data_IF_726305382749
#
_entry.id   IF_726305382749
#
_cell.length_a   1.000
_cell.length_b   1.000
_cell.length_c   1.000
_cell.angle_alpha   90.00
_cell.angle_beta   90.00
_cell.angle_gamma   90.00
#
_symmetry.space_group_name_H-M   'P 1'
#
loop_
_entity.id
_entity.type
_entity.pdbx_description
1 polymer ?
#
# COMPACT_ATOMS: atom_id res chain seq x y z
N UNK A 1 -1.94 -17.53 -11.20
CA UNK A 1 -2.38 -17.56 -12.92
C UNK A 1 -0.83 -17.32 -13.37
N UNK A 2 -0.69 -17.93 -14.04
CA UNK A 2 0.92 -17.95 -15.34
C UNK A 2 0.08 -17.26 -16.59
N UNK A 3 0.79 -16.89 -17.42
CA UNK A 3 0.27 -16.25 -18.96
C UNK A 3 0.16 -17.31 -19.64
N UNK A 4 0.57 -18.45 -19.31
CA UNK A 4 0.45 -20.19 -20.76
C UNK A 4 1.91 -19.74 -21.82
N UNK A 5 2.56 -19.06 -20.89
CA UNK A 5 3.70 -18.79 -21.89
C UNK A 5 4.95 -20.07 -21.84
N UNK A 6 5.53 -21.06 -22.66
CA UNK A 6 6.84 -21.49 -22.20
C UNK A 6 7.69 -21.42 -20.74
N UNK A 7 8.25 -22.22 -20.48
CA UNK A 7 8.89 -21.79 -18.81
C UNK A 7 10.21 -21.20 -19.99
N UNK A 8 10.99 -19.88 -19.23
CA UNK A 8 11.97 -19.55 -19.62
C UNK A 8 11.66 -18.15 -20.26
N UNK A 9 10.46 -17.93 -21.22
CA UNK A 9 10.22 -16.74 -22.12
C UNK A 9 10.46 -15.74 -21.33
N UNK A 10 10.27 -15.48 -19.40
CA UNK A 10 10.32 -13.81 -19.27
C UNK A 10 11.67 -13.53 -18.62
N UNK A 11 12.75 -14.91 -18.51
CA UNK A 11 14.40 -15.25 -17.89
C UNK A 11 14.54 -13.85 -18.39
N UNK A 12 14.95 -12.76 -19.31
CA UNK A 12 15.43 -12.13 -19.62
C UNK A 12 14.88 -10.29 -18.95
N UNK A 13 13.76 -10.57 -18.69
CA UNK A 13 12.64 -9.76 -17.96
C UNK A 13 12.90 -9.43 -16.75
N UNK A 14 13.10 -11.06 -15.71
CA UNK A 14 13.15 -11.09 -14.68
C UNK A 14 14.68 -10.89 -14.49
N UNK A 15 15.70 -11.41 -14.81
CA UNK A 15 16.89 -10.87 -14.55
C UNK A 15 17.44 -9.32 -14.66
N UNK A 16 16.81 -8.85 -15.68
CA UNK A 16 16.72 -7.23 -15.45
C UNK A 16 16.05 -6.60 -14.96
N UNK A 17 14.78 -6.76 -14.19
CA UNK A 17 14.44 -6.16 -12.77
C UNK A 17 15.27 -6.93 -12.03
N UNK A 18 15.70 -7.78 -11.67
CA UNK A 18 16.65 -8.15 -10.41
C UNK A 18 17.99 -7.66 -10.41
N UNK A 19 18.58 -7.24 -11.48
CA UNK A 19 19.80 -6.33 -11.40
C UNK A 19 19.51 -5.04 -11.10
N UNK A 20 18.34 -4.15 -12.04
CA UNK A 20 17.69 -3.33 -11.10
C UNK A 20 17.71 -2.81 -9.51
N UNK A 21 17.06 -4.02 -9.04
CA UNK A 21 16.94 -3.92 -7.66
C UNK A 21 18.57 -3.93 -7.11
N UNK A 22 18.64 -4.71 -7.75
CA UNK A 22 20.12 -5.25 -6.90
C UNK A 22 21.65 -3.64 -6.84
N UNK A 23 20.99 -3.13 -7.81
CA UNK A 23 21.96 -2.02 -7.71
C UNK A 23 21.72 -0.85 -7.19
N UNK A 24 20.50 -1.41 -5.92
CA UNK A 24 19.95 0.08 -5.26
C UNK A 24 20.32 -0.23 -3.92
N UNK A 25 20.43 0.57 -3.18
CA UNK A 25 20.69 0.52 -1.80
C UNK A 25 19.54 -0.08 -1.19
N UNK A 26 19.63 -0.73 0.05
CA UNK A 26 18.58 -0.89 0.83
C UNK A 26 17.36 -0.25 1.40
N UNK A 27 17.93 1.30 1.72
CA UNK A 27 16.86 1.91 1.88
C UNK A 27 16.70 2.66 0.38
N UNK A 28 16.81 2.61 -0.71
CA UNK A 28 15.86 2.94 -1.77
C UNK A 28 14.94 1.62 -1.68
N UNK A 29 15.20 0.52 -1.98
CA UNK A 29 14.41 -0.94 -1.81
C UNK A 29 13.10 -0.65 -1.35
N UNK A 30 14.08 -0.20 0.57
CA UNK A 30 12.81 -0.24 1.47
C UNK A 30 11.43 0.70 1.21
N UNK A 31 11.87 1.95 0.69
CA UNK A 31 11.26 3.25 0.46
C UNK A 31 10.35 2.70 -1.05
N UNK A 32 11.22 2.04 -2.60
CA UNK A 32 10.08 2.06 -3.53
C UNK A 32 9.10 0.92 -3.40
N UNK A 33 9.72 -0.30 -2.08
CA UNK A 33 8.45 -1.75 -1.62
C UNK A 33 7.44 -1.02 -0.90
N UNK A 34 7.66 -0.19 -0.18
CA UNK A 34 6.97 1.32 0.71
C UNK A 34 5.72 1.44 0.13
N UNK A 35 6.28 2.27 -1.54
CA UNK A 35 5.38 2.86 -2.30
C UNK A 35 4.52 1.91 -3.01
N UNK A 36 4.75 0.51 -3.11
CA UNK A 36 4.33 -0.50 -4.15
C UNK A 36 2.67 -0.52 -2.60
N UNK A 37 2.82 -0.81 -1.48
CA UNK A 37 2.08 -0.64 -0.45
C UNK A 37 0.98 0.20 -0.18
N UNK A 38 1.32 1.30 -0.77
CA UNK A 38 0.61 2.67 -0.63
C UNK A 38 -0.55 2.60 -1.77
N UNK A 39 -0.04 1.91 -3.48
CA UNK A 39 -0.84 1.26 -4.42
C UNK A 39 -1.95 0.81 -4.34
N UNK A 40 -1.09 -0.33 -2.73
CA UNK A 40 -2.27 -1.73 -2.98
C UNK A 40 -3.40 -0.80 -1.71
N UNK A 41 -2.98 0.28 -0.85
CA UNK A 41 -4.07 0.80 0.16
C UNK A 41 -4.92 1.61 -0.76
N UNK A 42 -4.75 2.00 -2.14
CA UNK A 42 -6.07 2.96 -2.54
C UNK A 42 -6.73 2.09 -3.13
N UNK A 43 -6.55 0.66 -3.41
CA UNK A 43 -7.05 -0.05 -4.34
C UNK A 43 -7.90 -0.76 -3.62
N UNK A 44 -7.44 -1.02 -2.20
CA UNK A 44 -8.53 -1.19 -0.64
C UNK A 44 -9.36 -1.10 -0.32
N UNK A 45 -8.85 0.86 0.25
CA UNK A 45 -9.94 1.91 0.45
C UNK A 45 -11.26 1.70 -1.05
N UNK A 46 -10.80 2.24 -2.46
CA UNK A 46 -12.10 1.79 -3.57
C UNK A 46 -12.45 1.04 -2.64
N UNK A 47 -12.14 -0.46 -2.83
CA UNK A 47 -12.84 -1.99 -2.87
C UNK A 47 -13.75 -1.94 -1.69
N UNK A 48 -12.98 -1.26 -0.78
CA UNK A 48 -13.81 -1.14 0.85
C UNK A 48 -14.97 -0.24 0.72
N UNK A 49 -14.82 0.89 0.34
CA UNK A 49 -16.36 1.29 -0.40
C UNK A 49 -17.27 1.01 -0.88
N UNK A 50 -16.99 0.35 -2.20
CA UNK A 50 -17.81 -0.28 -3.25
C UNK A 50 -18.67 -1.37 -2.30
N UNK A 51 -17.79 -2.08 -0.92
CA UNK A 51 -18.37 -3.32 -0.83
C UNK A 51 -19.10 -2.57 0.77
N UNK A 52 -19.39 -1.28 0.62
CA UNK A 52 -19.83 -0.48 2.01
C UNK A 52 -19.40 -0.96 3.50
N UNK A 53 -18.13 -1.50 3.20
CA UNK A 53 -16.77 -1.50 4.62
C UNK A 53 -16.15 -0.24 4.84
N UNK A 54 -16.21 -0.01 6.05
CA UNK A 54 -15.69 1.66 6.59
C UNK A 54 -14.19 1.29 6.80
N UNK A 55 -13.31 2.24 6.31
CA UNK A 55 -11.74 1.99 6.12
C UNK A 55 -10.96 3.08 6.80
N UNK A 56 -10.09 2.76 7.65
CA UNK A 56 -9.27 4.36 8.26
C UNK A 56 -7.72 3.77 7.67
N UNK A 57 -6.79 4.72 7.18
CA UNK A 57 -5.98 4.59 6.45
C UNK A 57 -5.25 5.29 7.81
N UNK A 58 -3.81 4.63 8.45
CA UNK A 58 -2.95 4.84 9.47
C UNK A 58 -1.47 4.98 9.46
N UNK A 59 -1.29 5.75 10.00
CA UNK A 59 0.63 5.98 9.36
C UNK A 59 0.86 6.31 11.12
N UNK A 60 -0.11 7.03 11.74
CA UNK A 60 0.83 7.74 13.19
C UNK A 60 0.75 7.05 14.38
N UNK A 61 1.62 5.64 14.05
CA UNK A 61 1.90 4.75 14.76
C UNK A 61 3.89 4.63 15.25
N UNK A 62 4.44 3.80 15.90
CA UNK A 62 5.33 3.44 16.19
C UNK A 62 5.85 2.05 14.80
N UNK A 63 6.56 2.31 13.27
CA UNK A 63 6.90 1.49 12.80
C UNK A 63 7.09 0.17 13.64
N UNK A 64 8.57 0.54 14.08
CA UNK A 64 9.40 -0.60 14.80
C UNK A 64 8.60 -1.11 15.89
N UNK A 65 8.06 -0.51 16.63
CA UNK A 65 6.95 -1.22 17.72
C UNK A 65 6.27 -2.41 17.51
N UNK A 66 5.41 -1.76 16.29
CA UNK A 66 4.50 -2.59 15.52
C UNK A 66 4.96 -3.68 14.64
N UNK A 67 6.34 -3.81 13.92
CA UNK A 67 6.89 -4.87 13.49
C UNK A 67 7.22 -5.98 14.60
N UNK A 68 7.69 -4.96 15.56
CA UNK A 68 7.99 -6.09 16.53
C UNK A 68 7.08 -6.78 17.74
N UNK A 69 5.91 -6.28 17.77
CA UNK A 69 4.79 -6.86 18.27
C UNK A 69 4.27 -8.00 17.40
N UNK A 70 4.31 -7.43 16.05
CA UNK A 70 4.01 -8.97 15.15
C UNK A 70 4.70 -9.71 14.37
N UNK A 71 6.05 -9.28 14.89
CA UNK A 71 7.21 -10.53 14.19
C UNK A 71 7.07 -11.58 14.83
N UNK A 72 6.68 -12.71 13.51
CA UNK A 72 6.98 -14.02 14.09
C UNK A 72 7.73 -14.68 12.42
N UNK A 73 7.86 -16.23 12.32
CA UNK A 73 8.73 -16.91 11.08
C UNK A 73 8.26 -16.38 9.56
N UNK A 74 7.19 -16.10 9.70
CA UNK A 74 6.14 -15.63 8.53
C UNK A 74 6.48 -14.46 8.24
N UNK A 75 6.81 -13.32 8.84
CA UNK A 75 6.94 -11.87 8.85
C UNK A 75 8.80 -11.45 8.90
N UNK A 76 9.62 -12.68 9.02
CA UNK A 76 11.29 -12.67 8.81
C UNK A 76 11.15 -11.49 8.05
N UNK A 77 12.08 -10.86 7.77
CA UNK A 77 12.38 -9.61 6.77
C UNK A 77 11.61 -8.35 6.80
N UNK A 78 10.39 -8.83 6.91
CA UNK A 78 9.10 -7.86 6.65
C UNK A 78 9.47 -6.35 7.71
N UNK A 79 8.73 -4.88 7.42
CA UNK A 79 8.26 -4.08 8.18
C UNK A 79 7.44 -3.22 8.21
N UNK A 80 6.40 -3.63 9.22
CA UNK A 80 5.37 -2.33 8.70
C UNK A 80 5.36 -0.70 8.48
N UNK A 81 4.55 -0.58 7.51
CA UNK A 81 5.00 0.56 7.03
C UNK A 81 3.68 1.32 6.85
N UNK A 82 2.22 0.83 6.72
CA UNK A 82 1.17 1.27 7.26
C UNK A 82 0.21 0.45 7.64
N UNK A 83 -0.99 1.19 8.43
CA UNK A 83 -2.10 -0.11 8.97
C UNK A 83 -3.46 0.78 8.43
N UNK A 84 -4.28 -0.54 8.54
CA UNK A 84 -5.62 0.03 8.00
C UNK A 84 -6.87 -0.63 8.69
N UNK A 85 -7.81 0.16 9.11
CA UNK A 85 -8.67 -0.10 9.96
C UNK A 85 -10.09 -0.82 9.30
N UNK A 86 -10.73 -1.83 9.21
CA UNK A 86 -11.53 -2.05 8.33
C UNK A 86 -12.98 -2.83 8.93
N UNK A 87 -13.96 -2.29 8.98
CA UNK A 87 -15.12 -2.45 9.97
C UNK A 87 -16.79 -1.42 9.60
N UNK A 88 -17.07 -1.83 10.36
CA UNK A 88 -18.61 -0.75 10.30
C UNK A 88 -18.44 0.31 11.41
N UNK A 89 -18.82 2.27 10.89
CA UNK A 89 -18.63 3.09 11.97
C UNK A 89 -19.78 2.52 12.93
N UNK A 90 -19.30 3.47 14.19
CA UNK A 90 -20.20 2.90 15.18
C UNK A 90 -21.34 4.72 14.79
N UNK A 91 -22.74 4.87 15.46
CA UNK A 91 -23.28 6.05 15.13
C UNK A 91 -22.86 6.92 15.51
N UNK A 92 -22.01 6.86 16.61
CA UNK A 92 -21.52 8.70 17.40
C UNK A 92 -20.20 8.72 16.95
N UNK A 93 -19.96 8.39 15.73
CA UNK A 93 -18.66 8.83 14.69
C UNK A 93 -19.14 9.90 14.02
N UNK A 94 -18.79 11.06 14.47
CA UNK A 94 -19.47 12.86 14.54
C UNK A 94 -18.59 13.03 13.26
N UNK A 95 -17.51 12.33 12.64
CA UNK A 95 -16.57 13.10 11.28
C UNK A 95 -16.95 12.02 10.10
N UNK A 96 -18.20 11.03 10.09
CA UNK A 96 -19.07 10.21 9.16
C UNK A 96 -20.00 11.35 8.68
N UNK A 97 -20.76 12.13 8.99
CA UNK A 97 -21.43 13.45 8.34
C UNK A 97 -20.59 14.32 7.64
N UNK A 98 -19.57 15.00 7.92
CA UNK A 98 -18.62 15.81 7.66
C UNK A 98 -18.43 15.88 6.35
N UNK A 99 -18.78 16.95 5.70
CA UNK A 99 -18.67 17.43 3.98
C UNK A 99 -16.82 17.01 4.11
N UNK A 100 -16.89 16.08 3.02
CA UNK A 100 -15.43 15.95 2.58
C UNK A 100 -14.78 17.14 1.91
N UNK A 101 -13.55 17.38 2.59
CA UNK A 101 -12.80 18.70 1.97
C UNK A 101 -11.45 18.11 0.48
N UNK A 102 -11.67 18.46 0.02
CA UNK A 102 -10.73 18.29 -1.24
C UNK A 102 -10.27 19.79 -2.20
N UNK A 103 -8.82 19.58 -2.52
CA UNK A 103 -8.19 20.50 -3.76
C UNK A 103 -9.51 20.66 -4.97
N UNK A 104 -9.43 22.11 -5.69
CA UNK A 104 -9.96 22.31 -6.69
C UNK A 104 -9.55 21.53 -7.81
N UNK A 105 -9.96 21.00 -9.17
CA UNK A 105 -9.35 20.08 -9.50
C UNK A 105 -8.42 20.93 -10.38
N UNK A 106 -8.62 22.57 -10.54
CA UNK A 106 -7.83 23.58 -10.97
C UNK A 106 -6.31 23.64 -10.51
N UNK A 107 -6.28 22.98 -9.33
CA UNK A 107 -4.92 23.45 -8.34
C UNK A 107 -4.07 21.72 -8.71
N UNK A 108 -5.01 20.91 -9.08
CA UNK A 108 -5.02 19.31 -8.86
C UNK A 108 -3.83 18.62 -10.67
N UNK A 109 -4.93 19.62 -11.87
CA UNK A 109 -4.70 19.03 -12.57
C UNK A 109 -4.11 20.53 -13.97
N UNK A 110 -3.02 19.75 -14.61
CA UNK A 110 -2.72 20.72 -15.21
C UNK A 110 -2.93 20.24 -16.65
N UNK A 111 -3.31 21.26 -17.91
CA UNK A 111 -3.23 20.47 -19.50
C UNK A 111 -2.37 21.50 -19.85
N UNK A 112 -1.34 20.87 -20.63
CA UNK A 112 -0.58 21.19 -21.50
C UNK A 112 -0.62 21.59 -22.68
#
# INVERSE_FOLDING_TARGET
MSRELPTGTLEGYQNFMISKIAEKSAEEVKNWAQKQCYIGLGNILNTAAELKIDATPMEGFSASDVTLALQNESLKGFTVCLGIALGYRHKEDATSAYKKVRKPLSEIVVTL
#
